data_IF_415619114040
#
_entry.id   IF_415619114040
#
_cell.length_a   1.000
_cell.length_b   1.000
_cell.length_c   1.000
_cell.angle_alpha   90.00
_cell.angle_beta   90.00
_cell.angle_gamma   90.00
#
_symmetry.space_group_name_H-M   'P 1'
#
loop_
_entity.id
_entity.type
_entity.pdbx_description
1 polymer ?
#
# COMPACT_ATOMS: atom_id res chain seq x y z
N UNK A 1 -6.47 0.15 -12.09
CA UNK A 1 -5.27 -0.76 -11.32
C UNK A 1 -4.60 -0.93 -10.40
N UNK A 2 -4.68 -2.14 -9.77
CA UNK A 2 -4.47 -2.50 -8.36
C UNK A 2 -3.07 -1.81 -7.69
N UNK A 3 -2.44 -1.67 -8.48
CA UNK A 3 -0.67 -1.20 -7.90
C UNK A 3 -1.01 0.16 -8.12
N UNK A 4 -1.84 0.98 -8.33
CA UNK A 4 -1.64 2.89 -7.89
C UNK A 4 -2.37 2.78 -6.63
N UNK A 5 -3.27 1.81 -6.54
CA UNK A 5 -3.92 1.85 -5.03
C UNK A 5 -3.42 1.55 -3.94
N UNK A 6 -2.17 0.44 -4.27
CA UNK A 6 -1.62 -0.19 -3.12
C UNK A 6 -0.24 -0.11 -3.63
N UNK A 7 0.62 0.55 -3.52
CA UNK A 7 2.05 0.16 -4.59
C UNK A 7 3.13 -0.60 -3.66
N UNK A 8 2.71 -0.60 -2.29
CA UNK A 8 3.65 -1.45 -1.44
C UNK A 8 3.74 -3.04 -1.51
N UNK A 9 2.76 -3.52 -2.97
CA UNK A 9 2.68 -4.75 -2.83
C UNK A 9 3.13 -5.37 -4.21
N UNK A 10 3.39 -6.42 -3.95
CA UNK A 10 4.47 -7.05 -4.71
C UNK A 10 3.49 -7.83 -5.87
N UNK A 11 2.20 -8.11 -5.75
CA UNK A 11 1.47 -8.74 -5.88
C UNK A 11 0.19 -7.57 -7.14
N UNK A 12 0.11 -7.49 -7.96
CA UNK A 12 -0.55 -7.08 -8.89
C UNK A 12 -2.22 -7.31 -8.86
N UNK A 13 -2.35 -8.48 -8.67
CA UNK A 13 -3.83 -8.84 -8.29
C UNK A 13 -4.10 -9.31 -6.55
N UNK A 14 -5.33 -8.71 -6.25
CA UNK A 14 -5.56 -9.11 -5.04
C UNK A 14 -6.59 -9.69 -4.48
N UNK A 15 -7.50 -10.52 -5.48
CA UNK A 15 -8.30 -11.87 -5.17
C UNK A 15 -7.64 -12.82 -5.94
N UNK A 16 -8.18 -14.05 -5.46
CA UNK A 16 -7.48 -15.61 -5.75
C UNK A 16 -7.92 -15.91 -7.13
N UNK A 17 -9.09 -14.67 -7.90
CA UNK A 17 -9.22 -15.37 -9.11
C UNK A 17 -8.33 -14.36 -10.22
N UNK A 18 -7.44 -13.88 -9.71
CA UNK A 18 -6.62 -12.74 -10.43
C UNK A 18 -5.38 -12.88 -10.65
N UNK A 19 -5.30 -13.96 -11.11
CA UNK A 19 -3.86 -14.79 -12.00
C UNK A 19 -2.91 -13.58 -12.50
N UNK A 20 -2.28 -13.66 -11.08
CA UNK A 20 -0.30 -12.76 -11.18
C UNK A 20 0.56 -13.62 -11.54
N UNK A 21 0.97 -14.06 -12.79
CA UNK A 21 1.87 -15.20 -13.64
C UNK A 21 3.06 -14.51 -12.88
N UNK A 22 3.41 -13.22 -12.64
CA UNK A 22 4.73 -12.59 -12.41
C UNK A 22 5.05 -12.96 -10.89
N UNK A 23 4.14 -12.83 -9.71
CA UNK A 23 3.95 -13.35 -8.41
C UNK A 23 3.99 -14.58 -8.20
N UNK A 24 3.52 -15.10 -9.42
CA UNK A 24 3.68 -16.95 -9.00
C UNK A 24 5.29 -17.28 -9.93
N UNK A 25 5.83 -16.93 -10.51
CA UNK A 25 7.44 -16.60 -10.63
C UNK A 25 8.29 -15.89 -9.12
N UNK A 26 7.92 -15.30 -8.94
CA UNK A 26 8.65 -14.32 -7.49
C UNK A 26 8.52 -15.56 -6.90
N UNK A 27 7.20 -16.08 -6.70
CA UNK A 27 7.13 -17.10 -5.23
C UNK A 27 8.12 -18.33 -5.66
N UNK A 28 7.86 -18.40 -6.63
CA UNK A 28 9.18 -20.01 -7.30
C UNK A 28 10.36 -19.81 -6.67
N UNK A 29 10.94 -18.13 -7.44
CA UNK A 29 12.31 -17.85 -7.48
C UNK A 29 12.49 -17.33 -5.14
N UNK A 30 11.23 -17.24 -5.08
CA UNK A 30 11.68 -17.26 -3.61
C UNK A 30 12.14 -18.44 -2.69
N UNK A 31 11.42 -19.71 -3.39
CA UNK A 31 11.35 -21.16 -2.94
C UNK A 31 13.09 -21.26 -2.80
N UNK A 32 13.70 -20.86 -3.54
CA UNK A 32 15.03 -21.11 -4.29
C UNK A 32 16.18 -20.04 -3.22
N UNK A 33 15.55 -18.78 -2.71
CA UNK A 33 16.10 -18.12 -2.28
C UNK A 33 16.69 -17.15 -2.91
N UNK A 34 16.34 -16.70 -3.83
CA UNK A 34 16.91 -15.79 -5.12
C UNK A 34 16.02 -14.28 -4.66
N UNK A 35 15.10 -14.80 -4.00
CA UNK A 35 13.89 -12.98 -3.15
C UNK A 35 13.39 -13.73 -2.18
N UNK A 36 13.35 -12.88 -1.33
CA UNK A 36 12.90 -13.22 -0.01
C UNK A 36 11.92 -11.84 1.12
N UNK A 37 11.72 -10.96 0.03
CA UNK A 37 10.31 -9.99 0.49
C UNK A 37 9.64 -9.46 -0.53
N UNK A 38 8.45 -10.72 -0.84
CA UNK A 38 7.31 -10.49 -1.41
C UNK A 38 6.54 -10.00 0.09
N UNK A 39 6.02 -8.75 -0.78
CA UNK A 39 4.83 -8.18 0.17
C UNK A 39 3.68 -8.19 -0.46
N UNK A 40 2.73 -8.52 0.09
CA UNK A 40 1.35 -9.21 0.51
C UNK A 40 0.42 -8.04 0.58
N UNK A 41 -0.61 -7.81 -0.10
CA UNK A 41 -1.46 -6.74 -0.04
C UNK A 41 -2.52 -7.22 1.31
N UNK A 42 -2.18 -6.18 2.81
CA UNK A 42 -2.90 -6.83 3.72
C UNK A 42 -4.92 -6.44 3.52
N UNK A 43 -4.99 -7.59 4.67
CA UNK A 43 -6.27 -7.48 4.33
C UNK A 43 -7.77 -6.55 3.88
N UNK A 44 -7.08 -5.47 5.20
CA UNK A 44 -7.70 -3.93 4.73
C UNK A 44 -7.95 -3.33 3.29
N UNK A 45 -6.65 -3.64 2.67
CA UNK A 45 -6.15 -3.13 1.11
C UNK A 45 -7.20 -3.72 0.20
N UNK A 46 -7.51 -5.03 0.27
CA UNK A 46 -7.95 -6.13 -0.37
C UNK A 46 -9.77 -6.03 0.14
N UNK A 47 -10.03 -5.61 0.80
CA UNK A 47 -11.32 -4.84 1.48
C UNK A 47 -11.61 -3.60 0.94
N UNK A 48 -10.64 -2.62 0.58
CA UNK A 48 -11.35 -1.34 0.63
C UNK A 48 -11.09 -0.04 1.38
N UNK A 49 -10.62 -0.82 2.68
CA UNK A 49 -11.02 -0.25 3.54
C UNK A 49 -9.46 0.89 4.27
N UNK A 50 -8.25 0.58 3.37
CA UNK A 50 -7.56 1.02 3.43
C UNK A 50 -7.06 2.50 3.04
N UNK A 51 -6.71 3.28 4.07
CA UNK A 51 -6.64 4.71 3.48
C UNK A 51 -5.09 5.14 3.68
N UNK A 52 -4.57 5.64 2.70
CA UNK A 52 -3.10 6.03 2.91
C UNK A 52 -3.44 7.15 3.79
N UNK A 53 -2.62 7.34 5.04
CA UNK A 53 -2.23 8.28 5.64
C UNK A 53 -2.06 9.84 5.10
N UNK A 54 -3.03 10.85 5.04
CA UNK A 54 -3.09 11.92 4.57
C UNK A 54 -1.99 12.44 6.04
N UNK A 55 -0.84 13.00 5.32
CA UNK A 55 -0.19 13.49 6.66
C UNK A 55 -1.00 14.69 7.26
N UNK A 56 -0.65 14.54 8.29
CA UNK A 56 -1.39 15.14 9.38
C UNK A 56 -1.05 16.70 9.29
N UNK A 57 -1.30 17.28 7.99
CA UNK A 57 -1.22 19.00 7.98
C UNK A 57 -2.49 19.83 9.44
N UNK A 58 -2.62 19.44 10.09
CA UNK A 58 -3.41 19.87 11.30
C UNK A 58 -2.32 20.83 12.21
N UNK A 59 -1.38 21.25 11.46
CA UNK A 59 -0.67 22.32 11.97
C UNK A 59 -0.61 23.83 11.82
N UNK A 60 -1.24 23.29 10.09
CA UNK A 60 -1.68 25.04 9.65
C UNK A 60 -2.51 25.84 10.00
N UNK A 61 -3.53 25.04 10.31
CA UNK A 61 -4.96 25.59 11.26
C UNK A 61 -4.44 26.17 12.28
N UNK A 62 -4.06 26.09 13.37
CA UNK A 62 -4.28 26.33 14.75
C UNK A 62 -3.32 27.41 14.56
N UNK A 63 -2.02 27.70 13.89
CA UNK A 63 -0.85 28.31 13.88
C UNK A 63 -1.43 29.41 13.20
N UNK A 64 -2.30 29.97 12.59
CA UNK A 64 -2.81 30.98 11.73
C UNK A 64 -3.33 31.70 12.57
N UNK A 65 -4.73 31.14 13.31
CA UNK A 65 -5.30 31.53 13.85
C UNK A 65 -4.91 32.57 15.40
N UNK A 66 -3.68 31.78 15.45
CA UNK A 66 -2.89 32.91 16.97
C UNK A 66 -1.78 33.69 15.95
N UNK A 67 -1.85 33.36 14.87
CA UNK A 67 -1.10 35.17 14.45
C UNK A 67 -1.72 35.77 14.13
N UNK A 68 -3.08 35.73 13.82
CA UNK A 68 -4.00 37.00 13.26
C UNK A 68 -4.92 37.51 14.82
N UNK A 69 -4.34 36.81 16.26
CA UNK A 69 -4.70 37.18 17.13
C UNK A 69 -3.94 38.63 18.01
N UNK A 70 -2.93 37.90 17.32
CA UNK A 70 -1.48 39.01 18.20
C UNK A 70 -1.26 40.29 17.57
#
# INVERSE_FOLDING_TARGET
>A
NNHHYYQACTRQGFHWWQIDITYYILKALSFVGLVWDLREPPKDVVEGRWRPSKHRDGKLESDESMAEAA
#
